data_IF_912264764335
#
_entry.id   IF_912264764335
#
_cell.length_a   1.000
_cell.length_b   1.000
_cell.length_c   1.000
_cell.angle_alpha   90.00
_cell.angle_beta   90.00
_cell.angle_gamma   90.00
#
_symmetry.space_group_name_H-M   'P 1'
#
loop_
_entity.id
_entity.type
_entity.pdbx_description
1 polymer ?
#
# COMPACT_ATOMS: atom_id res chain seq x y z
N UNK A 1 -3.35 -25.31 -17.60
CA UNK A 1 -4.75 -25.25 -17.13
C UNK A 1 -4.58 -24.49 -15.43
N UNK A 2 -3.97 -25.15 -14.36
CA UNK A 2 -4.22 -24.46 -13.33
C UNK A 2 -4.01 -23.20 -13.74
N UNK A 3 -2.74 -22.22 -14.62
CA UNK A 3 -2.34 -21.17 -14.57
C UNK A 3 -3.50 -20.06 -15.72
N UNK A 4 -4.06 -20.75 -16.08
CA UNK A 4 -4.91 -19.94 -17.13
C UNK A 4 -6.18 -19.79 -16.23
N UNK A 5 -6.95 -20.70 -15.10
CA UNK A 5 -7.97 -20.52 -14.32
C UNK A 5 -7.74 -19.18 -13.35
N UNK A 6 -6.64 -19.29 -12.50
CA UNK A 6 -6.11 -18.41 -11.96
C UNK A 6 -5.05 -17.29 -12.71
N UNK A 7 -5.31 -17.29 -14.12
CA UNK A 7 -5.03 -15.52 -14.72
C UNK A 7 -6.10 -15.26 -14.88
N UNK A 8 -7.27 -15.83 -15.31
CA UNK A 8 -8.36 -15.32 -15.24
C UNK A 8 -9.21 -14.92 -14.31
N UNK A 9 -9.10 -15.38 -13.04
CA UNK A 9 -9.34 -15.33 -11.39
C UNK A 9 -8.85 -13.33 -11.33
N UNK A 10 -7.39 -13.69 -11.33
CA UNK A 10 -6.75 -12.44 -11.17
C UNK A 10 -7.19 -11.54 -12.18
N UNK A 11 -7.73 -11.49 -13.46
CA UNK A 11 -8.54 -10.46 -14.53
C UNK A 11 -9.71 -10.19 -13.59
N UNK A 12 -10.78 -11.05 -13.40
CA UNK A 12 -11.71 -10.56 -12.90
C UNK A 12 -11.77 -10.04 -11.65
N UNK A 13 -10.95 -10.12 -10.72
CA UNK A 13 -10.40 -9.72 -9.53
C UNK A 13 -9.78 -7.78 -10.08
N UNK A 14 -8.84 -7.84 -10.60
CA UNK A 14 -8.07 -6.42 -11.23
C UNK A 14 -9.06 -5.62 -11.50
N UNK A 15 -9.81 -6.29 -12.55
CA UNK A 15 -11.13 -5.16 -13.62
C UNK A 15 -12.33 -4.94 -12.52
N UNK A 16 -12.55 -5.73 -11.77
CA UNK A 16 -13.39 -5.52 -10.42
C UNK A 16 -13.28 -4.66 -9.35
N UNK A 17 -11.49 -4.76 -8.98
CA UNK A 17 -11.08 -3.74 -8.39
C UNK A 17 -11.21 -2.32 -8.83
N UNK A 18 -10.76 -2.08 -10.17
CA UNK A 18 -10.92 -0.73 -10.77
C UNK A 18 -12.49 -0.24 -10.85
N UNK A 19 -13.10 -1.27 -10.96
CA UNK A 19 -15.18 -1.06 -11.34
C UNK A 19 -15.70 -1.04 -10.08
N UNK A 20 -15.32 -1.65 -8.93
CA UNK A 20 -16.12 -1.90 -8.00
C UNK A 20 -16.93 -0.25 -7.53
N UNK A 21 -18.10 0.26 -7.30
CA UNK A 21 -18.44 0.92 -6.58
C UNK A 21 -18.14 0.90 -5.38
N UNK A 22 -17.70 1.93 -4.64
CA UNK A 22 -17.27 2.25 -2.98
C UNK A 22 -18.31 1.52 -2.47
N UNK A 23 -17.93 0.97 -1.46
CA UNK A 23 -18.69 0.45 -0.05
C UNK A 23 -19.43 1.98 0.32
N UNK A 24 -20.72 2.21 1.19
CA UNK A 24 -21.39 3.06 1.35
C UNK A 24 -20.53 3.41 2.38
N UNK A 25 -19.91 4.57 3.35
CA UNK A 25 -19.21 4.71 3.99
C UNK A 25 -17.11 4.19 4.22
N UNK A 26 -16.80 3.79 2.89
CA UNK A 26 -15.63 3.71 2.32
C UNK A 26 -14.70 4.97 1.96
N UNK A 27 -13.61 5.14 2.57
CA UNK A 27 -12.80 6.23 1.70
C UNK A 27 -12.22 5.13 0.22
N UNK A 28 -12.76 6.19 -0.32
CA UNK A 28 -12.38 5.66 -1.86
C UNK A 28 -10.71 6.25 -2.31
N UNK A 29 -10.40 5.06 -3.19
CA UNK A 29 -8.61 5.34 -3.37
C UNK A 29 -8.73 6.79 -3.69
N UNK A 30 -9.44 7.68 -4.80
CA UNK A 30 -9.33 8.45 -5.02
C UNK A 30 -9.28 9.97 -4.05
N UNK A 31 -10.27 9.39 -3.22
CA UNK A 31 -10.22 10.58 -1.91
C UNK A 31 -9.28 10.36 -0.85
N UNK A 32 -8.48 9.51 -0.77
CA UNK A 32 -7.40 8.90 0.04
C UNK A 32 -6.57 10.09 -0.85
N UNK A 33 -6.03 9.81 -2.17
CA UNK A 33 -4.75 10.72 -2.77
C UNK A 33 -5.35 11.97 -2.97
N UNK A 34 -6.79 12.86 -2.63
CA UNK A 34 -6.67 14.03 -2.59
C UNK A 34 -6.52 14.73 -0.91
N UNK A 35 -7.18 13.71 -0.30
CA UNK A 35 -7.59 14.10 0.80
C UNK A 35 -6.44 14.07 2.26
N UNK A 36 -5.89 12.69 2.01
CA UNK A 36 -4.76 12.20 2.79
C UNK A 36 -3.05 12.33 2.26
N UNK A 37 -3.05 12.45 1.02
CA UNK A 37 -1.28 12.67 0.54
C UNK A 37 -0.96 14.26 0.97
N UNK A 38 0.06 14.26 1.67
CA UNK A 38 1.23 15.15 1.45
C UNK A 38 1.38 16.15 -0.09
N UNK A 39 1.29 17.51 -0.07
CA UNK A 39 1.95 17.49 -1.33
C UNK A 39 3.50 17.06 -2.52
N UNK A 40 4.08 16.73 -1.07
CA UNK A 40 4.99 16.50 -1.30
C UNK A 40 5.27 14.70 -1.87
N UNK A 41 3.90 13.90 -2.25
CA UNK A 41 4.11 12.75 -2.34
C UNK A 41 4.07 12.64 -4.02
N UNK A 42 5.27 12.18 -5.08
CA UNK A 42 5.42 12.40 -6.52
C UNK A 42 4.16 11.70 -7.00
N UNK A 43 2.85 12.50 -7.52
CA UNK A 43 1.91 11.56 -7.97
C UNK A 43 1.78 10.86 -9.02
N UNK A 44 3.10 10.88 -10.19
CA UNK A 44 3.33 10.34 -11.31
C UNK A 44 4.15 9.02 -10.70
N UNK A 45 5.04 8.83 -9.98
CA UNK A 45 5.58 7.98 -8.90
C UNK A 45 4.82 7.03 -8.69
N UNK A 46 3.92 7.83 -7.77
CA UNK A 46 2.92 6.66 -7.47
C UNK A 46 1.92 6.20 -8.24
N UNK A 47 1.44 6.88 -9.18
CA UNK A 47 0.57 6.00 -10.16
C UNK A 47 1.29 4.91 -10.86
N UNK A 48 2.34 5.69 -11.09
CA UNK A 48 3.44 4.31 -11.98
C UNK A 48 3.07 2.84 -11.06
N UNK A 49 3.68 3.18 -9.47
CA UNK A 49 3.70 2.06 -8.61
C UNK A 49 2.13 1.18 -8.26
N UNK A 50 1.65 1.94 -8.15
CA UNK A 50 0.23 1.48 -8.17
C UNK A 50 -0.30 0.75 -9.67
N UNK A 51 0.03 1.01 -10.72
CA UNK A 51 0.13 0.04 -11.95
C UNK A 51 0.61 -0.71 -11.68
N UNK A 52 2.15 -0.60 -11.33
CA UNK A 52 2.65 -2.31 -11.05
C UNK A 52 3.01 -2.78 -10.35
N UNK A 53 2.82 -2.69 -8.70
CA UNK A 53 2.62 -3.30 -7.85
C UNK A 53 1.54 -4.68 -7.50
N UNK A 54 0.37 -4.76 -8.40
CA UNK A 54 0.18 -6.09 -8.30
C UNK A 54 0.86 -7.64 -8.68
N UNK A 55 1.89 -6.98 -10.12
CA UNK A 55 3.04 -7.76 -10.65
C UNK A 55 4.06 -8.04 -10.19
N UNK A 56 4.58 -6.75 -8.74
CA UNK A 56 5.85 -6.52 -8.29
C UNK A 56 6.17 -8.08 -7.25
N UNK A 57 5.48 -8.50 -7.04
CA UNK A 57 5.24 -9.52 -5.67
C UNK A 57 6.47 -10.73 -6.26
N UNK A 58 6.54 -11.20 -7.30
CA UNK A 58 7.46 -12.19 -7.90
C UNK A 58 9.11 -11.41 -8.19
N UNK A 59 8.75 -10.01 -7.88
CA UNK A 59 10.28 -9.88 -7.89
C UNK A 59 11.18 -9.46 -6.38
N UNK A 60 9.82 -8.95 -5.66
CA UNK A 60 10.70 -8.97 -4.31
C UNK A 60 10.07 -10.33 -3.53
N UNK A 61 9.81 -11.27 -3.91
CA UNK A 61 8.75 -12.90 -3.72
C UNK A 61 9.54 -13.17 -2.13
N UNK A 62 11.02 -13.01 -2.13
CA UNK A 62 11.17 -13.98 -1.24
C UNK A 62 11.77 -12.90 0.41
N UNK A 63 11.85 -12.12 0.34
CA UNK A 63 12.30 -10.83 1.49
C UNK A 63 11.25 -9.68 1.89
N UNK A 64 10.62 -10.38 2.99
CA UNK A 64 9.56 -9.24 3.46
C UNK A 64 10.30 -8.39 4.57
N UNK A 65 10.99 -7.19 4.70
CA UNK A 65 11.68 -6.77 5.75
C UNK A 65 13.14 -7.73 5.50
N UNK A 66 13.16 -8.68 4.85
CA UNK A 66 14.66 -9.27 4.89
C UNK A 66 14.51 -10.47 5.69
N UNK A 67 13.25 -11.32 5.59
CA UNK A 67 13.40 -12.59 6.31
C UNK A 67 12.31 -13.26 4.98
N UNK A 68 13.02 -14.48 5.26
CA UNK A 68 11.82 -15.61 4.08
C UNK A 68 10.76 -15.67 4.76
N UNK A 69 9.28 -15.31 4.46
CA UNK A 69 7.98 -15.78 4.73
C UNK A 69 8.02 -17.48 5.42
N UNK A 70 7.70 -17.48 6.41
CA UNK A 70 7.06 -18.93 6.98
C UNK A 70 5.93 -19.40 6.97
N UNK A 71 6.04 -20.22 7.04
CA UNK A 71 4.75 -21.06 7.14
C UNK A 71 3.23 -19.45 7.52
N UNK A 72 2.56 -19.36 6.95
CA UNK A 72 1.21 -18.35 7.30
C UNK A 72 -0.04 -19.44 7.35
N UNK A 73 -0.67 -19.14 8.76
CA UNK A 73 -1.55 -19.56 8.67
C UNK A 73 -2.97 -18.21 9.05
N UNK A 74 -3.78 -18.94 7.92
CA UNK A 74 -5.15 -17.88 7.76
C UNK A 74 -5.80 -17.40 9.38
N UNK A 75 -6.11 -16.84 9.84
CA UNK A 75 -7.08 -16.10 10.83
C UNK A 75 -8.73 -16.45 10.43
N UNK A 76 -9.31 -17.29 11.65
CA UNK A 76 -10.40 -17.62 11.08
C UNK A 76 -11.63 -15.95 10.82
N UNK A 77 -12.76 -16.06 10.27
CA UNK A 77 -13.57 -15.05 10.53
C UNK A 77 -14.14 -14.84 11.88
N UNK A 78 -14.51 -15.78 12.67
CA UNK A 78 -14.81 -15.94 13.93
C UNK A 78 -13.83 -15.19 14.88
N UNK A 79 -12.52 -14.75 14.88
CA UNK A 79 -11.37 -14.31 15.51
C UNK A 79 -11.40 -12.95 16.22
N UNK A 80 -11.85 -12.05 17.32
CA UNK A 80 -11.75 -10.72 17.41
C UNK A 80 -10.86 -9.56 16.04
N UNK A 81 -9.46 -10.02 15.89
CA UNK A 81 -8.54 -9.42 15.50
C UNK A 81 -9.03 -9.32 13.98
N UNK A 82 -9.68 -10.45 13.38
CA UNK A 82 -10.06 -10.72 12.07
C UNK A 82 -11.00 -9.48 11.38
N UNK A 83 -12.10 -9.74 12.60
CA UNK A 83 -13.40 -8.78 12.28
C UNK A 83 -12.60 -7.04 12.45
N UNK A 84 -11.94 -6.32 13.09
CA UNK A 84 -11.29 -5.34 13.55
C UNK A 84 -10.53 -4.89 12.55
N UNK A 85 -9.84 -5.92 11.63
CA UNK A 85 -8.97 -5.63 10.36
C UNK A 85 -9.91 -6.22 9.21
N UNK A 86 -10.66 -6.67 9.33
CA UNK A 86 -12.12 -6.66 8.33
C UNK A 86 -12.84 -4.86 8.25
N UNK A 87 -13.23 -4.60 9.72
CA UNK A 87 -13.40 -3.28 9.52
C UNK A 87 -12.89 -2.67 9.13
N UNK A 88 -11.36 -2.15 8.93
CA UNK A 88 -10.44 -1.14 9.25
C UNK A 88 -10.51 -1.54 7.32
N UNK A 89 -10.35 -2.50 6.64
CA UNK A 89 -10.33 -2.86 4.89
C UNK A 89 -11.63 -2.06 4.47
N UNK A 90 -12.51 -2.25 4.87
CA UNK A 90 -13.68 -1.88 4.22
C UNK A 90 -14.03 -0.43 4.43
N UNK A 91 -13.56 0.13 5.29
CA UNK A 91 -12.95 1.57 5.72
C UNK A 91 -12.44 1.97 4.54
N UNK A 92 -11.18 1.45 4.15
CA UNK A 92 -10.41 1.94 3.14
C UNK A 92 -10.70 1.45 1.73
N UNK A 93 -11.89 0.72 1.55
CA UNK A 93 -12.27 0.45 0.12
C UNK A 93 -12.25 -0.83 -0.67
N UNK A 94 -11.11 -1.45 0.42
CA UNK A 94 -11.03 -3.28 0.17
C UNK A 94 -12.57 -4.27 0.80
N UNK A 95 -12.95 -4.70 -0.41
CA UNK A 95 -13.38 -5.64 -0.14
C UNK A 95 -13.33 -7.18 -0.16
N UNK A 96 -12.33 -7.11 -1.38
CA UNK A 96 -11.35 -8.56 -1.09
C UNK A 96 -10.25 -8.57 -0.36
N UNK A 97 -10.11 -9.23 0.45
CA UNK A 97 -8.77 -9.54 0.95
C UNK A 97 -8.34 -10.87 1.68
N UNK A 98 -6.73 -11.25 2.20
CA UNK A 98 -6.66 -12.02 3.27
C UNK A 98 -6.31 -11.65 4.42
N UNK A 99 -6.18 -12.22 5.60
CA UNK A 99 -5.77 -12.02 6.79
C UNK A 99 -5.01 -13.13 7.30
N UNK A 100 -3.85 -13.06 7.50
CA UNK A 100 -2.67 -14.08 7.86
C UNK A 100 -1.77 -13.85 9.13
N UNK A 101 -1.46 -14.61 9.60
CA UNK A 101 -0.43 -14.75 10.52
C UNK A 101 0.50 -15.46 9.90
N UNK A 102 2.03 -14.50 11.06
CA UNK A 102 3.01 -15.19 11.11
C UNK A 102 3.92 -14.66 12.23
N UNK A 103 4.21 -16.08 12.31
CA UNK A 103 4.76 -15.97 13.91
C UNK A 103 6.21 -15.69 13.84
N UNK A 104 6.75 -15.59 12.98
CA UNK A 104 8.17 -14.69 12.44
C UNK A 104 8.30 -12.73 12.43
N UNK A 105 6.68 -12.66 12.25
CA UNK A 105 6.92 -11.17 12.08
C UNK A 105 6.79 -10.69 13.31
N UNK A 106 6.93 -11.03 14.24
CA UNK A 106 6.93 -10.30 15.95
C UNK A 106 5.87 -9.63 16.21
N UNK A 107 5.97 -8.08 16.43
CA UNK A 107 4.81 -7.02 17.04
C UNK A 107 4.26 -6.53 15.25
N UNK A 108 4.91 -6.75 14.54
CA UNK A 108 4.93 -5.87 13.14
C UNK A 108 3.31 -6.16 12.35
N UNK A 109 2.71 -5.77 11.82
CA UNK A 109 1.62 -5.93 10.89
C UNK A 109 2.01 -5.34 9.53
N UNK A 110 2.11 -5.97 8.35
CA UNK A 110 2.93 -5.54 7.00
C UNK A 110 1.75 -6.09 5.67
N UNK A 111 1.42 -5.49 4.27
CA UNK A 111 0.49 -5.70 3.42
C UNK A 111 1.54 -6.67 2.48
N UNK A 112 1.39 -7.31 1.77
CA UNK A 112 1.66 -8.16 0.74
C UNK A 112 0.54 -7.37 -0.51
N UNK A 113 1.00 -6.73 -1.54
CA UNK A 113 0.35 -6.69 -2.53
C UNK A 113 0.07 -7.19 -3.51
N UNK A 114 -1.29 -7.20 -4.12
CA UNK A 114 -1.70 -8.33 -4.96
C UNK A 114 -3.03 -8.34 -5.71
N UNK A 115 -3.74 -8.95 -6.32
CA UNK A 115 -4.49 -8.83 -6.74
C UNK A 115 -5.84 -9.26 -5.97
N UNK A 116 -5.37 -10.30 -5.09
CA UNK A 116 -6.23 -10.21 -3.46
C UNK A 116 -5.24 -9.82 -2.69
N UNK A 117 -5.01 -8.24 -2.38
CA UNK A 117 -3.79 -8.14 -1.04
C UNK A 117 -4.14 -8.70 0.27
N UNK A 118 -3.00 -9.35 0.80
CA UNK A 118 -2.81 -10.50 2.24
C UNK A 118 -2.15 -9.09 3.46
N UNK A 119 -3.04 -8.97 4.86
CA UNK A 119 -2.32 -8.26 5.92
C UNK A 119 -1.77 -9.55 6.42
N UNK A 120 -0.45 -9.40 6.82
CA UNK A 120 -0.21 -10.35 7.61
C UNK A 120 0.29 -9.80 8.84
N UNK A 121 -0.19 -10.60 10.06
CA UNK A 121 0.03 -9.81 11.17
C UNK A 121 1.14 -11.19 12.06
N UNK A 122 1.76 -10.19 12.96
CA UNK A 122 2.98 -11.04 14.00
C UNK A 122 2.14 -11.69 15.14
N UNK A 123 2.24 -12.82 15.12
CA UNK A 123 1.48 -13.50 16.33
C UNK A 123 1.69 -12.48 18.09
N UNK A 124 2.71 -12.28 18.24
CA UNK A 124 3.19 -11.22 18.99
C UNK A 124 1.91 -10.10 19.28
N UNK A 125 2.81 -9.48 18.05
CA UNK A 125 1.20 -8.05 17.76
C UNK A 125 -0.09 -8.66 18.34
N UNK A 126 -0.77 -9.76 17.83
CA UNK A 126 -2.27 -9.90 18.05
C UNK A 126 -2.33 -10.10 19.99
N UNK A 127 -1.02 -10.87 20.75
CA UNK A 127 -1.14 -11.10 22.02
C UNK A 127 -0.97 -9.48 22.94
N UNK A 128 -0.60 -8.78 22.31
CA UNK A 128 -0.06 -7.86 23.02
C UNK A 128 -1.27 -6.34 22.99
N UNK A 129 -1.79 -6.02 21.58
CA UNK A 129 -2.34 -5.25 20.87
C UNK A 129 -3.33 -4.74 21.96
N UNK A 130 -3.99 -3.70 22.02
CA UNK A 130 -5.77 -3.18 22.61
C UNK A 130 -6.30 -3.10 21.03
N UNK A 131 -7.12 -3.42 21.29
CA UNK A 131 -8.13 -3.36 19.89
C UNK A 131 -8.10 -1.70 19.12
N UNK A 132 -7.68 -0.76 19.99
CA UNK A 132 -7.98 0.91 19.41
C UNK A 132 -6.21 0.86 18.72
N UNK A 133 -5.22 0.69 19.32
CA UNK A 133 -4.21 0.52 18.76
C UNK A 133 -3.82 -0.51 17.36
N UNK A 134 -4.48 -1.36 17.79
CA UNK A 134 -4.44 -2.52 16.53
C UNK A 134 -5.16 -1.85 15.56
N UNK A 135 -6.24 -1.41 15.79
CA UNK A 135 -7.45 -1.10 14.70
C UNK A 135 -6.67 0.39 13.63
N UNK A 136 -5.56 0.99 14.29
CA UNK A 136 -4.89 2.33 13.90
C UNK A 136 -3.50 0.98 12.86
N UNK A 137 -2.76 -0.03 13.82
CA UNK A 137 -1.96 -0.44 12.54
C UNK A 137 -2.55 -1.14 11.74
N UNK A 138 -3.68 -2.02 11.61
CA UNK A 138 -4.24 -2.57 10.67
C UNK A 138 -4.73 -1.46 9.57
N UNK A 139 -5.16 -0.37 9.84
CA UNK A 139 -5.57 0.84 9.08
C UNK A 139 -4.78 1.35 8.00
N UNK A 140 -3.75 1.29 8.95
CA UNK A 140 -2.17 1.80 8.15
C UNK A 140 -1.52 0.98 6.99
N UNK A 141 -2.13 -0.38 7.49
CA UNK A 141 -1.24 -1.57 7.01
C UNK A 141 -2.23 -1.51 5.39
N UNK A 142 -3.45 -1.63 5.26
CA UNK A 142 -4.13 -1.49 4.38
C UNK A 142 -4.08 -0.15 3.56
N UNK A 143 -3.85 1.12 4.10
CA UNK A 143 -3.63 2.03 3.36
C UNK A 143 -2.38 2.36 2.46
N UNK A 144 -1.68 1.23 3.09
CA UNK A 144 0.03 0.81 1.90
C UNK A 144 -0.51 -0.23 0.56
N UNK A 145 -2.21 -0.85 1.53
CA UNK A 145 -2.24 -2.02 0.16
C UNK A 145 -3.05 -0.62 -0.77
N UNK A 146 -3.72 0.32 -0.79
CA UNK A 146 -5.00 0.72 -1.38
C UNK A 146 -4.36 1.94 -2.42
N UNK A 147 -2.68 2.38 -1.65
CA UNK A 147 -2.54 3.44 -2.33
C UNK A 147 -0.86 3.04 -2.98
N UNK A 148 -0.68 1.14 -3.36
CA UNK A 148 -0.11 0.70 -3.94
C UNK A 148 1.53 0.89 -3.53
N UNK A 149 1.91 1.21 -2.08
CA UNK A 149 2.71 2.17 -1.02
C UNK A 149 3.40 1.31 -0.43
N UNK A 150 2.91 -0.36 -0.66
CA UNK A 150 3.36 -0.92 0.57
C UNK A 150 5.45 -1.07 -0.07
N UNK A 151 5.57 -1.16 -1.47
CA UNK A 151 6.26 -1.43 -2.12
C UNK A 151 7.97 -0.36 -1.48
N UNK A 152 7.23 0.58 -0.65
CA UNK A 152 8.07 1.92 -0.72
C UNK A 152 8.84 1.64 0.94
N UNK A 153 8.50 0.51 1.69
CA UNK A 153 8.49 -0.07 3.11
C UNK A 153 9.08 -1.14 3.48
N UNK A 154 9.44 -2.45 2.46
CA UNK A 154 9.64 -3.60 2.86
C UNK A 154 10.92 -3.87 1.43
N UNK A 155 10.87 -2.80 0.34
CA UNK A 155 11.97 -2.86 -0.17
C UNK A 155 13.03 -2.39 -0.14
N UNK A 156 14.45 -2.44 -0.94
CA UNK A 156 15.58 -1.13 -0.47
C UNK A 156 15.24 -0.65 -1.63
N UNK A 157 15.23 1.05 -1.34
CA UNK A 157 14.62 2.06 -1.95
C UNK A 157 15.51 2.26 -3.25
N UNK A 158 16.87 1.89 -3.28
CA UNK A 158 17.35 1.97 -4.46
C UNK A 158 17.37 0.75 -5.12
N UNK A 159 16.52 -0.54 -5.01
CA UNK A 159 16.45 -1.59 -5.61
C UNK A 159 15.42 -1.44 -6.69
N UNK A 160 14.20 -0.76 -5.72
CA UNK A 160 12.96 -0.01 -6.17
C UNK A 160 12.40 0.79 -7.20
N UNK A 161 13.70 1.56 -6.95
CA UNK A 161 14.17 2.77 -7.96
C UNK A 161 14.44 2.39 -9.14
N UNK A 162 15.63 1.37 -9.44
CA UNK A 162 16.19 0.64 -10.62
C UNK A 162 15.05 -0.06 -11.12
N UNK A 163 14.38 -1.10 -10.21
CA UNK A 163 13.18 -1.97 -10.65
C UNK A 163 11.75 -0.73 -11.21
N UNK A 164 11.68 0.04 -10.92
CA UNK A 164 10.74 1.24 -11.81
C UNK A 164 11.52 1.89 -12.89
N UNK A 165 12.84 2.19 -12.87
CA UNK A 165 13.51 2.84 -14.15
C UNK A 165 13.66 1.95 -15.33
N UNK A 166 13.51 0.32 -14.39
CA UNK A 166 13.71 -0.34 -15.48
C UNK A 166 12.37 -1.21 -16.38
N UNK A 167 11.38 -0.73 -15.90
CA UNK A 167 10.07 -1.10 -16.25
C UNK A 167 9.84 0.32 -17.29
N UNK A 168 10.02 1.35 -16.98
CA UNK A 168 9.96 3.10 -17.77
C UNK A 168 10.64 2.54 -18.99
N UNK A 169 12.32 2.32 -18.74
CA UNK A 169 13.01 2.12 -19.90
C UNK A 169 12.74 0.76 -21.20
N UNK A 170 11.42 -0.01 -20.94
CA UNK A 170 10.56 -0.34 -21.70
C UNK A 170 9.83 0.38 -22.89
N UNK A 171 9.15 1.41 -22.42
CA UNK A 171 8.55 2.17 -23.24
C UNK A 171 9.27 3.52 -23.44
N UNK A 172 10.37 4.18 -22.49
CA UNK A 172 11.60 5.39 -23.23
C UNK A 172 12.65 4.38 -22.63
N UNK A 173 13.44 4.52 -23.66
CA UNK A 173 15.05 3.93 -23.73
C UNK A 173 16.13 4.31 -22.88
N UNK A 174 16.05 6.03 -23.19
CA UNK A 174 16.93 6.69 -22.89
C UNK A 174 16.76 7.02 -20.78
N UNK A 175 15.54 6.99 -20.48
CA UNK A 175 15.34 6.58 -18.85
C UNK A 175 16.57 5.79 -18.16
N UNK A 176 16.69 6.80 -16.88
CA UNK A 176 17.16 5.96 -16.10
C UNK A 176 19.13 5.86 -16.26
N UNK A 177 19.57 6.32 -17.28
CA UNK A 177 21.11 5.79 -17.89
C UNK A 177 21.54 6.40 -16.68
N UNK A 178 21.46 6.96 -15.42
CA UNK A 178 22.54 7.89 -14.65
C UNK A 178 22.09 6.92 -13.65
N UNK A 179 21.23 5.91 -13.51
CA UNK A 179 20.73 5.19 -12.56
C UNK A 179 21.57 3.67 -12.64
N UNK A 180 21.72 3.21 -13.99
CA UNK A 180 22.30 2.17 -14.27
C UNK A 180 22.89 1.82 -15.32
N UNK A 181 22.99 0.59 -16.08
CA UNK A 181 23.47 0.38 -17.17
C UNK A 181 22.11 0.27 -18.02
N UNK A 182 22.18 0.65 -19.67
CA UNK A 182 21.00 0.15 -20.43
C UNK A 182 20.77 -1.65 -20.47
N UNK A 183 21.70 -2.08 -20.28
CA UNK A 183 21.65 -3.60 -20.25
C UNK A 183 21.07 -3.93 -19.34
N UNK A 184 21.00 -3.31 -17.82
CA UNK A 184 20.52 -3.56 -16.26
C UNK A 184 19.38 -3.83 -16.63
N UNK A 185 19.02 -1.95 -16.71
CA UNK A 185 17.77 -1.53 -16.94
C UNK A 185 17.02 -2.56 -18.34
N UNK A 186 17.02 -3.40 -18.53
CA UNK A 186 16.09 -3.61 -20.04
C UNK A 186 16.53 -5.06 -19.20
N UNK A 187 17.12 -6.01 -18.75
CA UNK A 187 17.27 -6.80 -18.19
C UNK A 187 15.77 -7.06 -17.07
N UNK A 188 15.62 -6.14 -16.36
CA UNK A 188 14.88 -5.89 -14.82
C UNK A 188 13.37 -5.48 -15.85
N UNK A 189 13.38 -4.80 -16.99
CA UNK A 189 11.90 -4.31 -17.57
C UNK A 189 11.56 -5.67 -18.32
N UNK A 190 12.49 -6.83 -18.70
CA UNK A 190 12.15 -8.27 -19.32
C UNK A 190 11.51 -8.84 -18.54
N UNK A 191 12.20 -9.08 -16.89
CA UNK A 191 12.01 -9.41 -16.25
C UNK A 191 10.82 -9.06 -15.14
N UNK A 192 10.60 -7.92 -15.45
CA UNK A 192 8.97 -7.67 -14.69
C UNK A 192 7.65 -8.08 -15.97
N UNK A 193 7.91 -7.97 -16.88
CA UNK A 193 7.04 -7.79 -18.62
C UNK A 193 6.41 -9.11 -18.24
N UNK A 194 7.95 -10.36 -17.89
CA UNK A 194 7.12 -11.70 -18.03
C UNK A 194 6.57 -11.80 -16.76
N UNK A 195 6.49 -11.20 -15.53
CA UNK A 195 5.07 -11.45 -14.33
C UNK A 195 3.95 -11.09 -15.25
N UNK A 196 4.13 -9.47 -16.29
CA UNK A 196 2.49 -8.91 -16.39
C UNK A 196 1.69 -9.98 -17.61
N UNK A 197 0.49 -9.61 -17.75
CA UNK A 197 0.22 -10.26 -18.32
C UNK A 197 -0.45 -9.41 -19.49
N UNK A 198 -0.29 -10.02 -21.00
CA UNK A 198 -0.32 -9.21 -22.14
C UNK A 198 -1.06 -7.96 -22.35
N UNK A 199 -2.47 -9.17 -22.01
CA UNK A 199 -3.60 -7.70 -22.06
C UNK A 199 -3.28 -6.35 -20.72
N UNK A 200 -2.84 -6.46 -19.69
CA UNK A 200 -2.77 -5.29 -18.78
C UNK A 200 -1.29 -4.81 -19.57
N UNK A 201 -0.29 -5.32 -20.10
CA UNK A 201 0.78 -4.06 -20.06
C UNK A 201 0.81 -3.12 -20.95
N UNK A 202 -0.08 -2.89 -21.84
CA UNK A 202 -0.84 -1.09 -22.20
C UNK A 202 -1.32 -0.60 -21.22
N UNK A 203 -2.00 -0.40 -20.53
CA UNK A 203 -2.31 0.34 -19.00
C UNK A 203 -1.47 0.59 -18.24
N UNK A 204 0.56 -0.27 -19.01
CA UNK A 204 1.33 0.61 -17.73
C UNK A 204 1.96 1.68 -18.73
N UNK A 205 2.35 1.90 -20.00
CA UNK A 205 2.42 2.98 -20.54
C UNK A 205 2.37 4.17 -20.82
N UNK A 206 1.23 4.39 -19.86
CA UNK A 206 0.84 5.91 -19.89
C UNK A 206 1.22 6.29 -17.96
N UNK A 207 1.21 5.57 -17.44
CA UNK A 207 2.38 5.60 -16.24
C UNK A 207 3.45 6.12 -16.40
N UNK A 208 3.46 4.79 -17.32
CA UNK A 208 5.35 5.08 -17.31
C UNK A 208 5.89 6.13 -17.88
N UNK A 209 5.45 6.51 -18.94
CA UNK A 209 5.79 7.82 -19.47
C UNK A 209 5.55 9.41 -19.14
N UNK A 210 4.48 8.88 -18.03
CA UNK A 210 3.91 10.15 -17.47
C UNK A 210 5.19 10.17 -16.13
N UNK A 211 5.36 9.36 -15.78
CA UNK A 211 7.24 9.38 -14.52
C UNK A 211 7.76 9.72 -15.12
N UNK A 212 8.49 9.14 -16.45
CA UNK A 212 9.71 9.44 -17.06
C UNK A 212 9.61 11.11 -17.39
N UNK A 213 8.67 11.57 -17.47
CA UNK A 213 8.56 13.32 -17.51
C UNK A 213 8.20 14.26 -16.64
N UNK A 214 8.30 13.38 -15.59
CA UNK A 214 8.21 14.33 -14.04
C UNK A 214 9.29 14.13 -13.43
N UNK A 215 10.80 14.03 -13.64
CA UNK A 215 11.95 13.90 -13.41
C UNK A 215 12.26 13.37 -11.97
N UNK A 216 13.52 13.53 -11.56
CA UNK A 216 14.15 12.85 -10.54
C UNK A 216 13.21 12.93 -9.37
N UNK A 217 12.83 11.34 -8.52
CA UNK A 217 12.01 10.94 -7.39
C UNK A 217 12.86 10.94 -6.42
N UNK A 218 12.97 11.45 -5.20
CA UNK A 218 13.88 11.41 -3.63
C UNK A 218 12.66 10.54 -3.42
N UNK A 219 13.11 9.14 -3.74
CA UNK A 219 12.85 7.82 -3.07
C UNK A 219 12.19 8.03 -1.39
N UNK A 220 13.41 8.27 -0.86
CA UNK A 220 13.45 8.53 1.01
C UNK A 220 11.99 9.42 1.17
N UNK A 221 11.98 10.96 0.27
CA UNK A 221 10.90 11.73 0.19
C UNK A 221 9.83 11.04 0.14
N UNK A 222 9.95 10.02 -1.09
CA UNK A 222 8.34 9.47 -1.15
C UNK A 222 8.11 8.57 0.14
N UNK A 223 8.98 7.84 0.27
CA UNK A 223 8.55 6.83 1.59
C UNK A 223 7.96 7.24 2.82
N UNK A 224 8.72 8.56 3.20
CA UNK A 224 7.93 9.29 4.02
C UNK A 224 6.46 10.35 4.15
N UNK A 225 6.29 10.84 2.58
CA UNK A 225 5.18 10.69 2.01
C UNK A 225 4.19 9.99 2.44
N UNK A 226 4.52 8.58 1.60
CA UNK A 226 3.29 7.50 1.87
C UNK A 226 3.29 7.21 3.47
N UNK A 227 3.91 6.80 3.97
CA UNK A 227 3.75 6.73 5.37
C UNK A 227 3.00 7.97 6.47
N UNK A 228 3.31 9.21 5.75
CA UNK A 228 2.42 10.52 6.58
C UNK A 228 0.77 9.83 5.56
N UNK A 229 0.56 9.28 4.38
CA UNK A 229 -0.60 9.35 4.04
C UNK A 229 -1.40 8.04 4.84
N UNK A 230 -0.38 6.99 5.05
CA UNK A 230 -0.93 5.81 5.78
C UNK A 230 -1.29 5.65 7.59
N UNK A 231 -0.57 6.78 7.48
CA UNK A 231 -0.92 7.09 9.01
C UNK A 231 -2.38 8.17 9.53
N UNK A 232 -2.56 9.02 8.30
CA UNK A 232 -3.52 9.73 8.14
C UNK A 232 -4.95 8.77 7.55
N UNK A 233 -4.75 7.64 6.73
CA UNK A 233 -5.88 6.60 6.77
C UNK A 233 -6.06 5.85 7.96
N UNK A 234 -4.98 5.35 8.75
CA UNK A 234 -5.31 4.52 9.70
C UNK A 234 -5.64 5.26 10.92
N UNK A 235 -5.39 6.56 10.74
CA UNK A 235 -6.34 7.46 12.16
C UNK A 235 -7.95 7.36 11.64
N UNK A 236 -8.39 8.03 10.58
CA UNK A 236 -9.62 7.39 9.75
C UNK A 236 -10.02 7.17 9.73
N UNK A 237 -9.29 5.21 9.86
CA UNK A 237 -9.85 4.04 9.78
C UNK A 237 -10.25 3.65 11.19
N UNK A 238 -9.39 3.94 12.29
CA UNK A 238 -9.64 3.54 13.50
C UNK A 238 -10.57 4.60 14.09
N UNK A 239 -10.69 5.61 14.24
CA UNK A 239 -11.58 6.59 14.68
C UNK A 239 -10.63 7.20 16.22
N UNK A 240 -9.90 6.43 16.52
CA UNK A 240 -8.97 6.88 18.04
C UNK A 240 -7.41 7.85 17.41
N UNK A 241 -7.86 9.40 17.95
CA UNK A 241 -6.42 9.86 18.00
C UNK A 241 -5.75 9.13 18.96
N UNK A 242 -6.12 8.76 20.15
CA UNK A 242 -5.18 8.40 21.08
C UNK A 242 -4.88 6.90 21.24
N UNK A 243 -5.16 6.45 20.84
CA UNK A 243 -4.59 4.70 19.84
C UNK A 243 -3.58 5.43 18.58
N UNK A 244 -3.53 5.85 17.68
CA UNK A 244 -2.91 6.47 17.31
C UNK A 244 -1.81 7.63 17.60
N UNK A 245 -1.70 8.10 18.91
CA UNK A 245 -0.04 8.51 19.36
C UNK A 245 0.13 7.96 20.09
N UNK A 246 -0.41 6.94 21.05
CA UNK A 246 0.42 5.82 21.95
C UNK A 246 1.07 4.95 20.47
N UNK A 247 0.60 4.65 19.77
CA UNK A 247 1.34 3.50 18.79
C UNK A 247 2.78 4.73 18.07
N UNK A 248 2.65 5.44 17.45
CA UNK A 248 3.62 6.61 16.83
C UNK A 248 4.72 6.81 17.96
N UNK A 249 4.04 7.28 19.19
CA UNK A 249 5.01 6.93 20.57
C UNK A 249 5.68 6.00 20.55
N UNK A 250 5.29 5.01 20.46
CA UNK A 250 6.02 3.66 20.67
C UNK A 250 6.84 2.99 19.38
N UNK A 251 6.86 3.82 18.11
CA UNK A 251 7.38 4.11 17.42
C UNK A 251 8.59 4.68 17.44
N UNK A 252 8.56 5.54 18.50
CA UNK A 252 9.15 6.65 18.47
C UNK A 252 9.62 7.70 17.45
N UNK A 253 8.06 7.61 16.79
CA UNK A 253 7.67 8.96 15.70
C UNK A 253 8.10 10.29 16.22
N UNK A 254 9.19 11.05 15.58
CA UNK A 254 8.90 12.39 15.71
C UNK A 254 7.96 13.59 16.18
N UNK A 255 8.53 14.46 16.76
CA UNK A 255 7.40 15.56 17.22
C UNK A 255 6.66 16.10 16.16
N UNK A 256 7.32 16.18 14.90
CA UNK A 256 6.30 16.93 13.74
C UNK A 256 5.56 15.97 13.29
N UNK A 257 5.89 14.39 12.96
CA UNK A 257 4.56 13.67 12.77
C UNK A 257 3.64 13.70 13.66
N UNK A 258 4.23 13.83 14.74
CA UNK A 258 2.83 13.62 16.14
C UNK A 258 1.85 15.18 16.10
N UNK A 259 2.60 16.32 15.48
CA UNK A 259 2.27 17.50 15.29
C UNK A 259 1.16 17.54 14.34
N UNK A 260 2.04 16.65 12.87
CA UNK A 260 1.19 16.97 11.93
C UNK A 260 -0.13 15.86 11.95
N UNK A 261 -0.56 15.08 12.63
CA UNK A 261 -1.49 14.40 13.57
C UNK A 261 -2.80 15.02 13.97
N UNK A 262 -1.96 15.59 14.47
CA UNK A 262 -2.62 16.82 15.68
C UNK A 262 -3.63 17.63 14.81
N UNK A 263 -2.54 18.33 13.64
CA UNK A 263 -3.06 19.38 12.74
C UNK A 263 -4.05 18.96 11.66
N UNK A 264 -3.90 17.56 11.32
CA UNK A 264 -5.12 16.50 10.01
C UNK A 264 -6.03 16.45 10.94
N UNK A 265 -5.98 16.34 12.35
CA UNK A 265 -7.20 16.08 12.89
C UNK A 265 -8.10 17.07 13.52
N UNK A 266 -7.54 18.19 12.99
CA UNK A 266 -8.18 19.47 13.65
C UNK A 266 -8.53 20.10 11.91
N UNK A 267 -8.26 19.56 10.99
CA UNK A 267 -8.09 20.30 9.99
C UNK A 267 -9.63 20.06 9.10
N UNK A 268 -10.01 20.92 7.80
CA UNK A 268 -11.21 20.45 7.41
C UNK A 268 -10.81 19.51 6.22
N UNK A 269 -9.51 18.84 6.15
CA UNK A 269 -9.41 17.88 5.47
C UNK A 269 -9.71 16.49 5.98
N UNK A 270 -9.81 15.92 6.91
CA UNK A 270 -10.13 15.18 8.18
C UNK A 270 -11.95 15.00 7.77
N UNK A 271 -12.27 16.15 7.88
CA UNK A 271 -13.97 16.21 8.13
C UNK A 271 -14.29 15.85 6.44
N UNK A 272 -14.02 16.51 5.65
CA UNK A 272 -14.10 16.00 4.17
C UNK A 272 -13.90 14.52 3.95
N UNK A 273 -13.02 13.96 4.67
CA UNK A 273 -12.88 12.67 4.72
C UNK A 273 -13.15 11.80 5.43
N UNK A 274 -13.90 12.24 7.06
CA UNK A 274 -14.74 11.38 7.73
C UNK A 274 -16.38 11.20 6.63
N UNK A 275 -16.88 12.75 6.13
CA UNK A 275 -17.76 12.60 5.74
C UNK A 275 -18.24 12.24 4.09
N UNK A 276 -16.95 11.45 3.38
CA UNK A 276 -16.87 10.84 2.19
C UNK A 276 -16.77 9.34 2.94
N UNK A 277 -16.41 9.10 4.15
CA UNK A 277 -16.46 7.98 4.54
C UNK A 277 -18.02 7.79 5.58
N UNK A 278 -18.87 8.18 5.02
CA UNK A 278 -20.20 8.24 5.49
C UNK A 278 -19.99 7.74 7.43
N UNK A 279 -19.00 8.84 7.73
CA UNK A 279 -18.96 9.09 9.20
C UNK A 279 -19.77 10.23 9.45
N UNK A 280 -20.78 9.94 9.74
CA UNK A 280 -22.03 10.89 10.56
C UNK A 280 -21.12 11.87 11.66
N UNK A 281 -20.24 13.02 11.28
CA UNK A 281 -19.75 13.77 12.81
C UNK A 281 -20.73 13.61 13.54
N UNK A 282 -21.15 13.28 15.07
CA UNK A 282 -22.07 13.66 15.31
C UNK A 282 -21.69 15.07 15.71
N UNK A 283 -22.60 15.91 15.72
CA UNK A 283 -22.03 17.31 15.99
C UNK A 283 -22.28 17.76 17.53
#
# INVERSE_FOLDING_TARGET
EATEEEEAAAEKAAVAMENAAPLPGSLRPDVIVELMSPEAEPMAARNLLFAVAPYLHGMFSRRLAGREMGDMDEIRPDHPWYQIASDAALRVGLDRFEILVDRSLGHRSVVIPGNTPALVLGEKLMEMAQPRTFGFLVGRAWAQAVTGSAFLEWADLHELELVLAGIVSQFDREFGQDLASRSDLAERGKAFMKQVPRRVRKSIEEPALVYAQAGAVGMATWQEAARTTAVRVGLCACGDLRGAAEVLRAEKADDDVLTGLLLYNIGSRLVRAREACGAVVAR
#
